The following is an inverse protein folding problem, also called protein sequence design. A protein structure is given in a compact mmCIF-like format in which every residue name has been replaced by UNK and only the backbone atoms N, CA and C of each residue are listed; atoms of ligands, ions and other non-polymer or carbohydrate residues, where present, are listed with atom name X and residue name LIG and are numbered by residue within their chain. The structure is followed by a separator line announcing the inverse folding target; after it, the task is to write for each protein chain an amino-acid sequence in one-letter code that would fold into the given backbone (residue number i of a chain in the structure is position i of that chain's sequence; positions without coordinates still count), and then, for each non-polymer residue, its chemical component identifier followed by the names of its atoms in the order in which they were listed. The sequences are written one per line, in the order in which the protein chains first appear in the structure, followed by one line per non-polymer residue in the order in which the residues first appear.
data_IF_079773292830
#
_entry.id   IF_079773292830
#
_cell.length_a   1.000
_cell.length_b   1.000
_cell.length_c   1.000
_cell.angle_alpha   90.00
_cell.angle_beta   90.00
_cell.angle_gamma   90.00
#
_symmetry.space_group_name_H-M   'P 1'
#
loop_
_entity.id
_entity.type
_entity.pdbx_description
1 polymer ?
#
# COMPACT_ATOMS: atom_id res chain seq x y z
N UNK A 1 -10.22 0.77 -25.21
CA UNK A 1 -9.90 -0.39 -23.87
C UNK A 1 -11.59 -0.72 -22.83
N UNK A 2 -12.13 -1.50 -22.55
CA UNK A 2 -12.84 -2.32 -22.00
C UNK A 2 -12.74 -2.49 -20.79
N UNK A 3 -13.30 -2.00 -19.75
CA UNK A 3 -13.42 -2.38 -18.22
C UNK A 3 -13.88 -3.30 -17.54
N UNK A 4 -14.52 -4.06 -18.63
CA UNK A 4 -15.80 -5.06 -18.72
C UNK A 4 -14.98 -6.38 -19.29
N UNK A 5 -15.14 -7.27 -18.61
CA UNK A 5 -14.80 -8.59 -19.05
C UNK A 5 -15.49 -9.85 -18.78
N UNK A 6 -16.09 -10.72 -19.98
CA UNK A 6 -16.77 -11.88 -19.52
C UNK A 6 -16.33 -12.29 -18.38
N UNK A 7 -16.64 -13.03 -17.15
CA UNK A 7 -16.03 -14.27 -16.47
C UNK A 7 -16.88 -15.31 -16.06
N UNK A 8 -16.47 -16.54 -15.90
CA UNK A 8 -16.89 -17.74 -15.35
C UNK A 8 -17.65 -17.63 -14.30
N UNK A 9 -18.86 -17.87 -14.26
CA UNK A 9 -19.57 -17.80 -13.04
C UNK A 9 -19.05 -18.52 -11.75
N UNK A 10 -17.92 -18.98 -11.90
CA UNK A 10 -16.92 -19.61 -10.47
C UNK A 10 -16.21 -18.86 -10.43
N UNK A 11 -16.44 -17.22 -10.71
CA UNK A 11 -15.70 -16.10 -10.57
C UNK A 11 -15.88 -14.88 -9.27
N UNK A 12 -15.42 -14.80 -8.30
CA UNK A 12 -15.40 -14.06 -6.92
C UNK A 12 -14.61 -13.04 -7.18
N UNK A 13 -14.53 -11.90 -7.03
CA UNK A 13 -13.97 -10.50 -7.35
C UNK A 13 -13.00 -10.87 -5.93
N UNK A 14 -13.40 -10.77 -4.91
CA UNK A 14 -12.69 -11.02 -3.74
C UNK A 14 -11.58 -12.32 -3.50
N UNK A 15 -12.12 -13.63 -3.67
CA UNK A 15 -11.66 -14.87 -3.53
C UNK A 15 -10.56 -15.37 -4.50
N UNK A 16 -10.54 -14.78 -5.94
CA UNK A 16 -10.04 -15.02 -7.03
C UNK A 16 -8.97 -14.02 -7.25
N UNK A 17 -8.58 -12.75 -6.83
CA UNK A 17 -7.81 -11.82 -6.30
C UNK A 17 -6.73 -12.78 -5.79
N UNK A 18 -5.62 -12.92 -6.72
CA UNK A 18 -4.02 -13.32 -6.11
C UNK A 18 -3.57 -12.43 -5.47
N UNK A 19 -3.69 -11.23 -5.47
CA UNK A 19 -2.17 -10.19 -4.75
C UNK A 19 -3.53 -8.65 -5.06
N UNK A 20 -3.04 -8.07 -4.11
CA UNK A 20 -3.32 -6.49 -3.69
C UNK A 20 -2.75 -5.39 -3.63
N UNK A 21 -2.68 -4.45 -4.41
CA UNK A 21 -1.48 -3.34 -3.93
C UNK A 21 -2.16 -1.84 -3.34
N UNK A 22 -1.47 -1.50 -2.87
CA UNK A 22 -1.98 -0.22 -1.96
C UNK A 22 -0.87 1.04 -2.42
N UNK A 23 -1.48 1.86 -2.84
CA UNK A 23 -0.82 3.13 -3.00
C UNK A 23 -0.95 4.37 -2.20
N UNK A 24 -0.21 4.89 -1.20
CA UNK A 24 -0.20 5.58 -0.61
C UNK A 24 0.40 7.39 -0.93
N UNK A 25 0.03 8.45 -0.98
CA UNK A 25 0.63 9.36 -1.57
C UNK A 25 0.74 10.78 -0.23
N UNK A 26 1.69 11.04 0.18
CA UNK A 26 1.65 11.65 1.20
C UNK A 26 2.90 12.93 0.32
N UNK A 27 1.96 14.02 1.06
CA UNK A 27 2.74 15.25 0.21
C UNK A 27 3.29 15.77 1.88
N UNK A 28 4.67 16.16 1.52
CA UNK A 28 5.35 16.27 2.10
C UNK A 28 5.67 17.94 2.24
N UNK A 29 5.63 18.93 2.27
CA UNK A 29 5.65 20.75 2.73
C UNK A 29 4.97 21.41 4.20
N UNK A 30 5.40 22.36 4.24
CA UNK A 30 5.11 23.28 5.74
C UNK A 30 4.12 24.24 5.58
N UNK A 31 2.94 23.87 4.66
CA UNK A 31 1.86 24.62 4.29
C UNK A 31 0.73 23.35 4.36
N UNK A 32 -0.54 23.18 4.98
CA UNK A 32 -1.59 22.65 4.36
C UNK A 32 -1.79 23.02 3.15
N UNK A 33 -2.25 21.27 2.07
CA UNK A 33 -3.06 21.81 0.89
C UNK A 33 -3.95 22.17 0.88
N UNK A 34 -4.45 23.45 -0.11
CA UNK A 34 -6.16 23.41 -0.28
C UNK A 34 -6.78 22.46 -1.02
N UNK A 35 -6.19 22.99 -2.32
CA UNK A 35 -6.93 21.42 -3.72
C UNK A 35 -6.90 19.75 -3.36
N UNK A 36 -5.40 19.22 -2.65
CA UNK A 36 -5.64 18.37 -2.24
C UNK A 36 -5.68 17.51 -1.20
N UNK A 37 -6.34 18.49 0.24
CA UNK A 37 -6.75 18.53 1.18
C UNK A 37 -7.39 17.25 1.78
N UNK A 38 -8.25 16.13 0.51
CA UNK A 38 -8.75 14.99 0.23
C UNK A 38 -8.44 14.21 -0.25
N UNK A 39 -7.59 14.36 -1.33
CA UNK A 39 -6.45 13.18 -2.24
C UNK A 39 -5.33 12.79 -1.79
N UNK A 40 -4.49 13.60 -0.87
CA UNK A 40 -3.02 12.98 -0.29
C UNK A 40 -3.11 13.32 1.49
N UNK A 41 -2.53 12.25 1.94
CA UNK A 41 -2.04 12.78 3.37
C UNK A 41 -0.88 14.03 2.74
N UNK A 42 -0.76 14.73 4.36
CA UNK A 42 -0.05 15.88 4.28
C UNK A 42 0.85 15.32 6.18
N UNK A 43 1.85 16.07 5.95
CA UNK A 43 2.85 15.73 7.16
C UNK A 43 3.35 16.95 6.81
N UNK A 44 3.82 18.42 7.93
CA UNK A 44 4.28 19.18 7.81
C UNK A 44 6.19 18.94 7.80
N UNK A 45 6.89 17.93 8.81
CA UNK A 45 7.88 17.84 9.21
C UNK A 45 8.43 16.97 7.85
N UNK A 46 9.64 17.61 7.58
CA UNK A 46 10.55 17.29 6.53
C UNK A 46 11.02 15.81 6.50
N UNK A 47 10.62 14.73 5.61
CA UNK A 47 10.55 13.46 5.12
C UNK A 47 12.01 12.80 4.68
N UNK A 48 12.96 12.31 5.52
CA UNK A 48 13.92 11.63 5.12
C UNK A 48 13.38 10.17 3.93
N UNK A 49 13.76 10.60 2.78
CA UNK A 49 12.93 9.11 2.20
C UNK A 49 14.23 8.15 2.03
N UNK A 50 15.73 8.38 2.71
CA UNK A 50 16.60 7.49 2.50
C UNK A 50 16.13 6.36 3.88
N UNK A 51 16.02 7.04 4.49
CA UNK A 51 15.99 6.76 5.85
C UNK A 51 14.41 5.83 5.96
N UNK A 52 13.19 6.01 5.38
CA UNK A 52 12.07 5.71 4.97
C UNK A 52 12.68 4.23 3.99
N UNK A 53 13.15 3.90 2.63
CA UNK A 53 13.90 3.36 1.95
C UNK A 53 14.73 2.43 3.03
N UNK A 54 15.39 3.07 3.95
CA UNK A 54 15.96 1.74 4.50
C UNK A 54 15.12 0.62 5.52
N UNK A 55 13.90 1.76 6.48
CA UNK A 55 13.21 0.61 7.43
C UNK A 55 11.95 -0.18 6.84
N UNK A 56 12.11 0.43 4.78
CA UNK A 56 10.91 -0.74 4.45
C UNK A 56 11.46 -1.89 4.17
N UNK A 57 12.96 -1.73 3.85
CA UNK A 57 13.56 -3.31 3.35
C UNK A 57 13.25 -4.41 4.25
N UNK A 58 13.09 -4.24 5.50
CA UNK A 58 12.85 -5.77 6.60
C UNK A 58 11.30 -5.92 6.28
N UNK A 59 10.56 -5.01 5.66
CA UNK A 59 9.12 -5.59 5.45
C UNK A 59 8.87 -6.29 3.72
N UNK A 60 9.99 -6.58 3.49
CA UNK A 60 9.75 -7.35 2.06
C UNK A 60 9.80 -9.18 2.75
N UNK A 61 9.24 -9.80 1.80
CA UNK A 61 9.27 -11.32 2.25
C UNK A 61 7.65 -11.60 3.63
N UNK A 62 7.84 -12.94 3.60
CA UNK A 62 6.91 -13.27 4.55
C UNK A 62 7.38 -13.10 6.42
N UNK A 63 5.95 -12.38 6.89
CA UNK A 63 6.26 -12.05 8.28
C UNK A 63 5.30 -11.62 8.91
N UNK A 64 5.11 -11.68 10.38
CA UNK A 64 3.73 -11.70 10.57
C UNK A 64 3.51 -10.01 11.35
N UNK A 65 2.58 -9.43 10.54
CA UNK A 65 2.04 -8.09 10.36
C UNK A 65 1.34 -7.90 11.50
N UNK A 66 1.02 -8.61 12.43
CA UNK A 66 0.27 -8.27 13.95
C UNK A 66 0.69 -7.06 14.70
N UNK A 67 2.09 -5.96 14.31
CA UNK A 67 2.19 -5.07 15.19
C UNK A 67 1.90 -3.61 14.35
N UNK A 68 1.22 -3.95 12.88
CA UNK A 68 0.30 -2.93 11.54
C UNK A 68 -0.81 -3.15 12.05
N UNK A 69 -2.10 -3.59 13.12
CA UNK A 69 -3.01 -3.77 12.88
C UNK A 69 -3.63 -3.47 14.14
N UNK A 70 -4.75 -3.27 14.30
CA UNK A 70 -5.37 -3.43 15.53
C UNK A 70 -6.26 -4.88 15.57
N UNK A 71 -5.98 -5.73 15.49
CA UNK A 71 -6.36 -7.13 15.67
C UNK A 71 -5.47 -8.52 15.35
N UNK A 72 -5.59 -9.71 15.79
CA UNK A 72 -5.02 -10.78 14.70
C UNK A 72 -4.92 -11.19 13.25
N UNK A 73 -4.05 -11.02 12.55
CA UNK A 73 -3.34 -11.27 11.15
C UNK A 73 -2.62 -12.40 11.10
N UNK A 74 -3.27 -13.37 10.14
CA UNK A 74 -2.30 -14.45 9.48
C UNK A 74 -0.98 -13.62 8.63
N UNK A 75 -0.11 -14.56 8.97
CA UNK A 75 1.46 -14.18 7.80
C UNK A 75 1.30 -13.97 6.42
N UNK A 76 1.68 -12.31 6.21
CA UNK A 76 1.68 -12.11 4.92
C UNK A 76 2.95 -12.09 4.13
N UNK A 77 2.67 -11.86 3.23
CA UNK A 77 3.81 -12.18 1.97
C UNK A 77 3.69 -10.87 1.02
N UNK A 78 5.24 -10.30 1.24
CA UNK A 78 5.16 -8.74 0.32
C UNK A 78 6.31 -9.17 -0.57
N UNK A 79 6.06 -9.34 -2.03
CA UNK A 79 6.45 -9.72 -3.07
C UNK A 79 7.63 -8.58 -2.99
N UNK A 80 9.42 -8.98 -2.80
CA UNK A 80 10.73 -8.34 -3.30
C UNK A 80 11.19 -7.95 -4.38
N UNK A 81 10.41 -8.52 -5.76
CA UNK A 81 10.45 -8.26 -6.97
C UNK A 81 9.09 -7.56 -7.70
N UNK A 82 8.07 -6.91 -6.86
CA UNK A 82 7.20 -6.11 -7.87
C UNK A 82 8.07 -4.86 -7.84
N UNK A 83 7.95 -4.29 -9.01
CA UNK A 83 8.68 -2.94 -8.91
C UNK A 83 8.32 -1.86 -8.79
N UNK A 84 6.88 -1.91 -8.03
CA UNK A 84 5.71 -1.02 -7.03
C UNK A 84 5.97 -1.19 -5.45
N UNK A 85 6.82 -1.94 -4.95
CA UNK A 85 7.26 -2.44 -3.44
C UNK A 85 8.37 -1.47 -3.42
#
# INVERSE_FOLDING_TARGET
MSWVLPVPATFHARYSALTRSYRYVLLNRPVRPTYLSRRVSWDYRPLDIKKMKVAAKPLLGEHDFNAYRGGIMPIKYIDPNNPRT
#
